data_IF_731394376477
#
_entry.id   IF_731394376477
#
_cell.length_a   1.000
_cell.length_b   1.000
_cell.length_c   1.000
_cell.angle_alpha   90.00
_cell.angle_beta   90.00
_cell.angle_gamma   90.00
#
_symmetry.space_group_name_H-M   'P 1'
#
loop_
_entity.id
_entity.type
_entity.pdbx_description
1 polymer ?
#
# COMPACT_ATOMS: atom_id res chain seq x y z
N UNK A 1 21.78 -45.75 -38.34
CA UNK A 1 20.63 -45.44 -38.38
C UNK A 1 19.79 -45.12 -36.96
N UNK A 2 20.50 -46.11 -35.67
CA UNK A 2 19.93 -45.45 -34.57
C UNK A 2 21.17 -44.54 -33.55
N UNK A 3 22.19 -44.45 -33.96
CA UNK A 3 22.63 -43.36 -33.26
C UNK A 3 22.78 -42.02 -33.81
N UNK A 4 22.09 -41.64 -35.39
CA UNK A 4 21.59 -40.45 -35.56
C UNK A 4 20.13 -39.94 -34.84
N UNK A 5 19.45 -40.99 -34.65
CA UNK A 5 18.12 -40.65 -33.93
C UNK A 5 18.41 -40.70 -32.53
N UNK A 6 19.41 -41.05 -32.09
CA UNK A 6 19.83 -40.37 -29.93
C UNK A 6 20.62 -39.82 -30.25
N UNK A 7 20.88 -38.69 -31.04
CA UNK A 7 21.45 -37.84 -31.27
C UNK A 7 20.71 -36.52 -31.39
N UNK A 8 19.85 -36.73 -32.13
CA UNK A 8 18.57 -35.75 -32.36
C UNK A 8 17.85 -35.55 -31.15
N UNK A 9 17.13 -36.79 -30.46
CA UNK A 9 16.74 -36.66 -29.14
C UNK A 9 17.42 -35.68 -28.43
N UNK A 10 18.87 -35.96 -28.00
CA UNK A 10 19.78 -35.14 -26.74
C UNK A 10 19.95 -34.30 -27.01
N UNK A 11 19.98 -33.44 -28.52
CA UNK A 11 19.95 -31.88 -28.93
C UNK A 11 18.40 -31.59 -28.70
N UNK A 12 17.39 -32.15 -29.12
CA UNK A 12 16.26 -31.14 -28.92
C UNK A 12 15.77 -31.36 -26.96
N UNK A 13 16.43 -32.06 -26.07
CA UNK A 13 16.04 -32.10 -24.97
C UNK A 13 16.87 -31.29 -24.47
N UNK A 14 18.28 -30.81 -24.49
CA UNK A 14 19.37 -29.61 -24.41
C UNK A 14 18.71 -28.67 -24.93
N UNK A 15 18.10 -28.92 -25.82
CA UNK A 15 17.56 -27.48 -26.14
C UNK A 15 16.24 -27.01 -25.35
N UNK A 16 15.39 -27.77 -25.37
CA UNK A 16 14.03 -27.67 -24.02
C UNK A 16 14.54 -27.11 -22.70
N UNK A 17 15.45 -27.80 -22.53
CA UNK A 17 16.35 -27.76 -21.58
C UNK A 17 16.92 -26.21 -21.28
N UNK A 18 17.63 -26.07 -21.81
CA UNK A 18 18.08 -24.66 -22.20
C UNK A 18 16.28 -23.20 -22.24
N UNK A 19 15.66 -23.74 -23.22
CA UNK A 19 14.50 -22.82 -23.10
C UNK A 19 13.37 -22.87 -22.09
N UNK A 20 13.12 -24.11 -21.34
CA UNK A 20 12.91 -23.95 -19.94
C UNK A 20 13.82 -22.97 -18.56
N UNK A 21 14.65 -22.89 -18.82
CA UNK A 21 15.63 -22.49 -18.17
C UNK A 21 15.64 -21.19 -18.02
N UNK A 22 15.61 -20.66 -19.42
CA UNK A 22 15.49 -19.35 -20.24
C UNK A 22 14.27 -18.80 -19.32
N UNK A 23 13.00 -19.30 -19.36
CA UNK A 23 11.36 -19.12 -19.28
C UNK A 23 11.70 -18.62 -17.93
N UNK A 24 12.00 -19.87 -16.70
CA UNK A 24 11.87 -19.49 -15.37
C UNK A 24 13.25 -18.68 -14.82
N UNK A 25 14.12 -17.51 -15.72
CA UNK A 25 14.63 -16.77 -14.99
C UNK A 25 14.46 -15.44 -15.88
N UNK A 26 13.46 -15.71 -16.56
CA UNK A 26 12.99 -14.23 -17.27
C UNK A 26 11.57 -13.65 -16.84
N UNK A 27 10.96 -13.99 -15.58
CA UNK A 27 10.63 -13.24 -14.85
C UNK A 27 10.96 -12.11 -14.74
N UNK A 28 11.87 -11.01 -15.29
CA UNK A 28 11.97 -9.70 -14.72
C UNK A 28 11.06 -9.18 -14.01
N UNK A 29 10.64 -9.29 -12.66
CA UNK A 29 9.50 -8.58 -11.91
C UNK A 29 10.28 -7.25 -12.61
N UNK A 30 9.12 -6.39 -13.03
CA UNK A 30 8.75 -5.10 -13.58
C UNK A 30 9.73 -4.32 -12.47
N UNK A 31 11.07 -3.94 -12.85
CA UNK A 31 11.82 -2.60 -11.99
C UNK A 31 11.01 -1.79 -11.06
N UNK A 32 10.54 -2.09 -10.15
CA UNK A 32 9.44 -1.85 -9.30
C UNK A 32 10.66 -0.29 -8.28
N UNK A 33 11.62 -0.55 -8.13
CA UNK A 33 12.25 0.18 -7.14
C UNK A 33 13.25 1.70 -7.66
N UNK A 34 13.29 1.82 -8.97
CA UNK A 34 14.34 3.15 -8.85
C UNK A 34 13.27 4.59 -8.95
N UNK A 35 11.54 4.80 -9.37
CA UNK A 35 11.12 5.81 -9.48
C UNK A 35 9.95 5.11 -8.06
N UNK A 36 9.60 4.34 -7.85
CA UNK A 36 8.96 4.29 -6.77
C UNK A 36 9.37 4.32 -5.46
N UNK A 37 10.59 4.09 -5.23
CA UNK A 37 11.14 4.47 -4.12
C UNK A 37 11.19 6.66 -3.83
N UNK A 38 11.10 6.93 -4.53
CA UNK A 38 11.36 8.56 -4.63
C UNK A 38 9.96 8.88 -4.25
N UNK A 39 9.23 8.67 -5.23
CA UNK A 39 7.79 8.70 -4.26
C UNK A 39 7.09 8.17 -2.97
N UNK A 40 7.70 7.51 -2.48
CA UNK A 40 7.11 6.37 -1.31
C UNK A 40 8.08 7.18 -0.55
N UNK A 41 9.13 7.92 -0.81
CA UNK A 41 9.91 8.46 0.40
C UNK A 41 9.01 9.88 0.50
N UNK A 42 8.90 10.57 -0.55
CA UNK A 42 8.27 11.82 -0.48
C UNK A 42 7.00 11.46 0.36
N UNK A 43 6.15 10.24 0.20
CA UNK A 43 4.72 10.80 1.29
C UNK A 43 5.37 9.98 2.72
N UNK A 44 6.34 9.08 2.51
CA UNK A 44 7.02 9.01 4.09
C UNK A 44 6.93 10.26 4.81
N UNK A 45 7.73 11.52 3.80
CA UNK A 45 8.51 12.24 4.95
C UNK A 45 7.16 13.51 5.12
N UNK A 46 5.87 12.98 4.70
CA UNK A 46 4.39 13.45 5.67
C UNK A 46 4.53 12.76 6.25
N UNK A 47 4.68 11.86 7.10
CA UNK A 47 4.89 11.67 8.16
C UNK A 47 5.89 11.51 9.14
N UNK A 48 6.78 12.44 9.02
CA UNK A 48 7.90 12.81 9.47
C UNK A 48 7.45 13.90 10.54
N UNK A 49 7.36 13.80 11.73
CA UNK A 49 7.43 14.86 13.05
C UNK A 49 6.24 14.09 13.66
N UNK A 50 5.98 14.89 15.48
CA UNK A 50 5.10 14.64 16.48
C UNK A 50 3.75 14.03 15.75
N UNK A 51 2.62 13.67 16.22
CA UNK A 51 1.84 13.89 15.30
C UNK A 51 0.65 13.92 16.51
N UNK A 52 1.00 14.18 17.94
CA UNK A 52 0.09 13.88 19.32
C UNK A 52 -0.40 15.20 19.55
N UNK A 53 -1.82 14.82 20.59
CA UNK A 53 -3.16 15.43 20.12
C UNK A 53 -2.86 16.30 21.44
N UNK A 54 -1.58 16.33 22.00
CA UNK A 54 -1.45 17.52 23.26
C UNK A 54 -0.27 18.29 22.50
N UNK A 55 0.73 17.34 22.44
CA UNK A 55 1.94 18.39 22.22
C UNK A 55 2.22 18.98 20.71
N UNK A 56 1.45 18.55 19.92
CA UNK A 56 1.58 18.97 18.75
C UNK A 56 0.31 18.78 17.68
N UNK A 57 -0.90 19.13 18.34
CA UNK A 57 -2.09 19.06 17.09
C UNK A 57 -2.21 19.56 15.91
N UNK A 58 -1.34 20.34 15.57
CA UNK A 58 -1.43 20.93 14.27
C UNK A 58 -0.88 19.58 13.53
N UNK A 59 -0.03 19.45 13.83
CA UNK A 59 1.42 17.96 12.90
C UNK A 59 0.04 16.96 12.76
N UNK A 60 -1.06 16.57 13.64
CA UNK A 60 -1.96 15.62 13.59
C UNK A 60 -3.13 16.07 13.21
N UNK A 61 -3.28 17.16 12.81
CA UNK A 61 -4.10 17.67 11.59
C UNK A 61 -4.05 17.86 10.34
N UNK A 62 -2.66 18.25 9.95
CA UNK A 62 -2.05 18.25 8.69
C UNK A 62 -2.15 16.65 8.36
N UNK A 63 -1.50 15.88 9.23
CA UNK A 63 -1.63 14.16 8.96
C UNK A 63 -2.86 13.75 8.80
N UNK A 64 -4.06 14.18 9.10
CA UNK A 64 -5.39 13.74 8.63
C UNK A 64 -5.74 14.48 7.19
N UNK A 65 -5.68 16.11 7.34
CA UNK A 65 -6.43 16.33 5.78
C UNK A 65 -4.80 15.72 4.79
N UNK A 66 -3.90 15.28 4.79
CA UNK A 66 -3.03 14.97 3.67
C UNK A 66 -3.72 13.29 3.19
N UNK A 67 -4.59 12.52 3.96
CA UNK A 67 -4.95 11.22 4.32
C UNK A 67 -5.93 11.46 3.79
N UNK A 68 -6.75 12.34 4.25
CA UNK A 68 -8.13 12.73 3.17
C UNK A 68 -8.09 12.90 1.82
N UNK A 69 -7.24 14.01 1.82
CA UNK A 69 -7.08 14.71 0.15
C UNK A 69 -5.91 13.41 -0.55
N UNK A 70 -5.95 12.65 -0.42
CA UNK A 70 -5.03 11.07 -0.53
C UNK A 70 -6.06 10.48 -0.98
N UNK A 71 -6.80 10.07 -0.34
CA UNK A 71 -8.06 8.94 -0.62
C UNK A 71 -9.06 10.02 -1.66
N UNK A 72 -9.19 10.71 -1.62
CA UNK A 72 -10.30 11.67 -2.65
C UNK A 72 -9.65 11.96 -3.80
N UNK A 73 -8.45 11.87 -3.84
CA UNK A 73 -7.35 11.94 -4.82
C UNK A 73 -7.38 10.55 -5.94
N UNK A 74 -7.25 9.14 -4.80
CA UNK A 74 -7.66 8.26 -5.58
C UNK A 74 -8.82 7.40 -5.75
N UNK A 75 -9.61 8.24 -5.73
CA UNK A 75 -11.35 7.91 -5.82
C UNK A 75 -11.70 7.48 -5.21
N UNK A 76 -11.34 6.96 -3.87
CA UNK A 76 -12.32 6.18 -2.30
C UNK A 76 -13.15 7.52 -2.11
N UNK A 77 -14.58 6.57 -1.85
CA UNK A 77 -15.57 7.35 -0.69
C UNK A 77 -14.68 7.34 0.62
N UNK A 78 -15.14 8.88 0.94
CA UNK A 78 -14.09 9.40 2.17
C UNK A 78 -14.85 10.14 3.01
N UNK A 79 -14.85 9.35 4.71
CA UNK A 79 -15.96 10.20 5.92
C UNK A 79 -14.46 9.97 7.24
N UNK A 80 -15.00 10.86 8.21
CA UNK A 80 -14.26 11.13 9.15
C UNK A 80 -15.78 9.89 10.41
N UNK A 81 -14.87 9.80 10.83
CA UNK A 81 -15.79 9.29 12.64
C UNK A 81 -15.10 9.80 13.47
N UNK A 82 -15.99 10.63 14.22
CA UNK A 82 -15.12 11.04 15.53
C UNK A 82 -16.02 11.01 16.91
N UNK A 83 -15.46 10.53 17.72
CA UNK A 83 -16.07 10.00 19.16
C UNK A 83 -15.17 10.79 20.14
N UNK A 84 -16.54 11.05 21.14
CA UNK A 84 -15.89 11.50 22.40
C UNK A 84 -14.81 10.03 23.27
N UNK A 85 -14.19 10.01 24.02
CA UNK A 85 -13.49 9.45 24.43
C UNK A 85 -12.94 9.79 25.88
N UNK A 86 -13.28 11.22 26.48
CA UNK A 86 -13.13 11.24 27.88
C UNK A 86 -13.03 12.82 27.72
N UNK A 87 -13.87 13.30 28.85
CA UNK A 87 -13.64 14.90 29.11
C UNK A 87 -13.78 15.64 28.14
N UNK A 88 -12.98 16.62 27.40
CA UNK A 88 -12.94 17.31 25.89
C UNK A 88 -12.22 16.57 25.22
N UNK A 89 -11.67 15.38 25.03
CA UNK A 89 -11.36 14.60 24.00
C UNK A 89 -11.78 14.02 23.16
N UNK A 90 -11.48 13.95 22.05
CA UNK A 90 -12.28 13.46 20.89
C UNK A 90 -11.05 12.21 19.81
N UNK A 91 -11.49 11.29 19.71
CA UNK A 91 -10.75 10.35 18.74
C UNK A 91 -11.47 10.76 17.39
N UNK A 92 -10.43 10.46 16.11
CA UNK A 92 -11.45 10.52 14.98
C UNK A 92 -10.58 10.00 13.74
N UNK A 93 -11.36 8.96 13.15
CA UNK A 93 -10.79 8.15 12.49
C UNK A 93 -10.99 8.76 11.14
N UNK A 94 -10.39 8.53 10.01
CA UNK A 94 -10.34 8.46 8.85
C UNK A 94 -10.99 7.70 7.95
N UNK A 95 -11.88 7.29 6.91
CA UNK A 95 -12.10 6.00 6.28
C UNK A 95 -12.40 5.99 5.02
N UNK A 96 -11.42 5.32 4.32
CA UNK A 96 -11.45 5.17 3.21
C UNK A 96 -12.63 3.89 2.16
N UNK A 97 -13.39 4.15 1.44
CA UNK A 97 -13.82 2.93 0.60
C UNK A 97 -13.70 3.25 -0.74
N UNK A 98 -13.97 1.58 -1.10
CA UNK A 98 -13.64 1.48 -2.89
C UNK A 98 -14.86 0.55 -2.69
N UNK A 99 -15.89 1.21 -3.54
CA UNK A 99 -16.95 0.10 -3.75
C UNK A 99 -16.96 -0.61 -4.64
N UNK A 100 -17.57 -1.57 -4.74
CA UNK A 100 -17.62 -2.80 -6.09
C UNK A 100 -19.37 -2.98 -6.50
N UNK A 101 -19.56 -3.77 -7.48
CA UNK A 101 -20.85 -4.19 -7.62
C UNK A 101 -21.16 -4.53 -6.78
N UNK A 102 -21.05 -5.46 -5.79
CA UNK A 102 -20.95 -6.46 -4.68
C UNK A 102 -21.32 -5.16 -3.38
N UNK A 103 -21.25 -4.12 -3.43
CA UNK A 103 -21.35 -3.48 -2.15
C UNK A 103 -22.83 -3.41 -1.68
N UNK A 104 -22.97 -3.53 -0.56
CA UNK A 104 -24.22 -3.88 0.30
C UNK A 104 -25.12 -5.21 -0.27
N UNK A 105 -24.45 -6.04 -1.30
CA UNK A 105 -25.40 -6.98 -1.24
C UNK A 105 -25.23 -8.40 -0.60
N UNK A 106 -25.96 -9.46 -0.51
CA UNK A 106 -25.37 -10.69 0.30
C UNK A 106 -23.95 -11.48 -0.05
N UNK A 107 -23.45 -11.26 -1.12
CA UNK A 107 -22.05 -11.09 -1.22
C UNK A 107 -20.92 -10.50 -1.67
N UNK A 108 -21.66 -9.78 -0.70
CA UNK A 108 -20.44 -8.71 -0.04
C UNK A 108 -19.27 -9.03 0.67
N UNK A 109 -18.09 -8.81 0.63
CA UNK A 109 -17.29 -9.24 1.40
C UNK A 109 -15.68 -8.04 1.62
N UNK A 110 -15.58 -7.92 2.51
CA UNK A 110 -15.33 -6.33 3.40
C UNK A 110 -13.40 -7.20 3.60
N UNK A 111 -12.82 -6.26 3.18
CA UNK A 111 -11.36 -6.42 3.39
C UNK A 111 -11.09 -4.72 4.06
N UNK A 112 -10.76 -4.88 5.10
CA UNK A 112 -9.83 -3.83 6.02
C UNK A 112 -8.63 -3.50 5.76
N UNK A 113 -8.05 -2.88 5.91
CA UNK A 113 -6.45 -2.31 5.76
C UNK A 113 -6.22 -1.31 6.40
N UNK A 114 -5.57 -1.28 7.50
CA UNK A 114 -5.21 0.14 8.90
C UNK A 114 -4.00 0.38 9.44
N UNK A 115 -4.16 1.28 9.64
CA UNK A 115 -2.76 2.22 10.20
C UNK A 115 -2.99 3.22 10.83
N UNK A 116 -2.21 3.76 11.99
CA UNK A 116 -3.08 4.58 13.05
C UNK A 116 -1.80 6.00 12.51
N UNK A 117 -2.25 7.25 12.70
CA UNK A 117 -1.55 8.49 11.80
C UNK A 117 -1.36 9.25 13.21
N UNK A 118 -1.44 8.93 14.23
CA UNK A 118 -0.78 9.86 15.38
C UNK A 118 0.73 9.42 16.18
N UNK A 119 0.89 10.06 17.01
CA UNK A 119 2.14 9.39 17.62
C UNK A 119 2.06 9.79 19.25
N UNK A 120 3.09 8.73 19.89
CA UNK A 120 3.28 9.21 21.22
C UNK A 120 3.55 10.54 21.08
N UNK A 121 3.96 10.82 22.38
CA UNK A 121 4.35 12.24 23.11
C UNK A 121 5.71 11.94 22.19
N UNK A 122 6.32 13.06 22.19
CA UNK A 122 8.02 13.16 21.84
C UNK A 122 8.52 12.41 20.87
N UNK A 123 7.68 11.72 20.42
CA UNK A 123 8.15 11.07 18.88
C UNK A 123 8.10 11.50 17.72
N UNK A 124 8.60 11.09 16.66
CA UNK A 124 8.80 10.83 15.33
C UNK A 124 7.72 10.16 14.23
N UNK A 125 7.59 9.28 14.83
CA UNK A 125 6.29 8.08 14.23
C UNK A 125 6.50 7.89 12.93
N UNK A 126 7.98 7.74 12.62
CA UNK A 126 8.38 7.31 11.20
C UNK A 126 7.76 5.83 10.72
N UNK A 127 8.50 5.43 11.76
CA UNK A 127 8.26 3.70 11.81
C UNK A 127 7.01 3.44 12.42
N UNK A 128 5.96 3.74 13.58
CA UNK A 128 5.27 3.84 14.41
C UNK A 128 4.33 4.92 14.20
N UNK A 129 3.04 5.15 13.45
CA UNK A 129 3.03 4.18 12.28
C UNK A 129 3.13 4.81 10.97
N UNK A 130 3.71 5.98 10.85
CA UNK A 130 4.12 6.56 9.49
C UNK A 130 4.22 5.63 8.60
N UNK A 131 4.78 4.72 8.25
CA UNK A 131 5.44 3.64 7.71
C UNK A 131 3.94 2.89 6.76
N UNK A 132 2.84 2.52 8.40
CA UNK A 132 1.87 1.51 8.13
C UNK A 132 0.81 2.73 7.11
N UNK A 133 0.93 3.96 7.49
CA UNK A 133 0.34 4.72 6.61
C UNK A 133 0.26 5.04 5.42
N UNK A 134 1.49 4.79 5.16
CA UNK A 134 2.62 5.56 3.89
C UNK A 134 2.04 3.83 3.00
N UNK A 135 2.15 2.79 3.59
CA UNK A 135 1.93 1.61 2.66
C UNK A 135 0.32 1.46 2.51
N UNK A 136 -0.64 1.95 3.78
CA UNK A 136 -2.02 1.81 3.13
C UNK A 136 -2.51 2.70 2.05
N UNK A 137 -1.70 4.18 1.95
CA UNK A 137 -2.05 4.71 0.82
C UNK A 137 -1.20 4.64 -0.30
N UNK A 138 -0.17 3.74 -0.22
CA UNK A 138 -0.10 2.99 -1.85
C UNK A 138 -0.94 1.35 -2.15
N UNK A 139 -1.37 0.81 -1.11
CA UNK A 139 -2.62 -0.20 -1.46
C UNK A 139 -3.74 0.73 -2.29
N UNK A 140 -4.08 1.66 -1.54
CA UNK A 140 -4.88 2.72 -2.03
C UNK A 140 -4.98 2.87 -3.48
N UNK A 141 -3.71 3.40 -4.11
CA UNK A 141 -3.58 4.30 -5.37
C UNK A 141 -3.45 3.21 -5.95
N UNK A 142 -2.89 1.85 -5.73
CA UNK A 142 -3.06 0.55 -6.61
C UNK A 142 -4.03 -0.07 -7.01
N UNK A 143 -5.17 0.09 -5.55
CA UNK A 143 -6.81 -0.47 -5.93
C UNK A 143 -7.45 0.43 -6.37
N UNK A 144 -7.67 1.53 -6.04
CA UNK A 144 -8.43 2.55 -6.42
C UNK A 144 -8.66 3.11 -7.93
N UNK A 145 -10.15 3.32 -8.15
CA UNK A 145 -9.73 4.12 -9.39
C UNK A 145 -9.20 5.27 -10.35
N UNK A 146 -8.48 5.24 -10.89
CA UNK A 146 -7.34 6.44 -11.35
C UNK A 146 -8.31 7.07 -12.44
#
# INVERSE_FOLDING_TARGET
MMFIRFAICVMFFLVYLALSARLVLCDTLPDIQSDSTSSLLSILKKFKGARNHESRPEGKQEARDYIIETFKKYGLHVWTERAKIGGNLFAENIVGMISSNRTGTADDQIVIVGAHYDTTNSTTGIDDNGSGVTALLQVAKNIGEQ
#
